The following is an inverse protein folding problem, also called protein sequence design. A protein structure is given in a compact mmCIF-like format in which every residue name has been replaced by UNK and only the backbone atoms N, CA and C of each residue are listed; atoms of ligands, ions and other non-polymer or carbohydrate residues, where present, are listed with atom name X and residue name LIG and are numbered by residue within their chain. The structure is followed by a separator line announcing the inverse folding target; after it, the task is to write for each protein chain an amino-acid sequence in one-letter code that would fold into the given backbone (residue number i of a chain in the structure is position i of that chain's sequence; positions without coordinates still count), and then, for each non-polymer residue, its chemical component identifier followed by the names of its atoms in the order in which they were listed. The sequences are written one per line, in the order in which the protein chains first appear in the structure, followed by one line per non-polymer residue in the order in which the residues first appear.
data_IF_028427735600
#
_entry.id   IF_028427735600
#
_cell.length_a   1.000
_cell.length_b   1.000
_cell.length_c   1.000
_cell.angle_alpha   90.00
_cell.angle_beta   90.00
_cell.angle_gamma   90.00
#
_symmetry.space_group_name_H-M   'P 1'
#
loop_
_entity.id
_entity.type
_entity.pdbx_description
1 polymer ?
#
# COMPACT_ATOMS: atom_id res chain seq x y z
N UNK A 1 16.46 -14.65 -10.54
CA UNK A 1 16.70 -13.35 -10.14
C UNK A 1 15.53 -12.96 -9.47
N UNK A 2 15.57 -12.65 -7.75
CA UNK A 2 14.32 -11.72 -7.15
C UNK A 2 14.02 -10.23 -7.76
N UNK A 3 13.26 -9.98 -8.26
CA UNK A 3 12.36 -9.09 -8.98
C UNK A 3 13.36 -7.70 -8.11
N UNK A 4 13.49 -6.52 -8.72
CA UNK A 4 14.35 -5.61 -8.05
C UNK A 4 13.27 -4.20 -8.07
N UNK A 5 12.18 -4.43 -8.64
CA UNK A 5 11.49 -3.59 -8.26
C UNK A 5 9.76 -3.72 -8.01
N UNK A 6 8.97 -3.40 -7.50
CA UNK A 6 7.24 -3.58 -7.39
C UNK A 6 7.33 -3.91 -8.13
N UNK A 7 6.92 -2.86 -9.23
CA UNK A 7 6.25 -3.48 -10.56
C UNK A 7 6.80 -4.49 -11.01
N UNK A 8 7.85 -5.13 -10.97
CA UNK A 8 8.56 -6.41 -11.88
C UNK A 8 7.99 -7.67 -10.79
N UNK A 9 7.65 -7.33 -9.77
CA UNK A 9 7.16 -8.12 -8.93
C UNK A 9 5.68 -8.57 -9.18
N UNK A 10 4.71 -7.21 -9.24
CA UNK A 10 3.42 -7.48 -9.75
C UNK A 10 3.03 -8.11 -11.21
N UNK A 11 4.18 -7.33 -12.48
CA UNK A 11 4.02 -7.86 -13.26
C UNK A 11 4.36 -9.33 -13.62
N UNK A 12 5.40 -10.03 -13.23
CA UNK A 12 5.63 -11.46 -12.72
C UNK A 12 4.43 -12.20 -12.60
N UNK A 13 3.88 -11.55 -11.39
CA UNK A 13 2.42 -12.61 -10.58
C UNK A 13 1.62 -12.61 -11.38
N UNK A 14 1.35 -11.42 -12.57
CA UNK A 14 0.21 -11.65 -13.14
C UNK A 14 0.35 -11.82 -14.40
N UNK A 15 2.00 -12.69 -15.02
CA UNK A 15 1.94 -13.40 -15.91
C UNK A 15 2.40 -14.85 -15.63
N UNK A 16 2.35 -15.08 -14.19
CA UNK A 16 2.19 -16.58 -13.43
C UNK A 16 0.97 -17.23 -13.60
N UNK A 17 0.07 -16.21 -12.79
CA UNK A 17 -1.47 -16.75 -12.86
C UNK A 17 -2.56 -15.79 -13.31
N UNK A 18 -2.78 -15.82 -14.44
CA UNK A 18 -3.35 -14.55 -15.07
C UNK A 18 -5.23 -14.88 -15.11
N UNK A 19 -4.99 -16.27 -14.44
CA UNK A 19 -6.61 -16.41 -14.40
C UNK A 19 -7.13 -16.29 -13.45
N UNK A 20 -6.22 -16.25 -12.10
CA UNK A 20 -6.68 -16.75 -10.94
C UNK A 20 -6.73 -15.05 -10.90
N UNK A 21 -7.91 -15.54 -9.33
CA UNK A 21 -8.82 -13.74 -8.77
C UNK A 21 -7.75 -13.07 -8.28
N UNK A 22 -7.54 -12.14 -8.45
CA UNK A 22 -6.56 -11.16 -7.83
C UNK A 22 -7.26 -10.20 -6.44
N UNK A 23 -8.65 -9.53 -7.36
CA UNK A 23 -9.12 -8.35 -6.38
C UNK A 23 -10.70 -8.29 -6.41
N UNK A 24 -11.22 -8.69 -5.47
CA UNK A 24 -12.35 -8.73 -5.06
C UNK A 24 -13.31 -7.15 -4.97
N UNK A 25 -14.23 -6.80 -5.57
CA UNK A 25 -15.20 -6.27 -4.76
C UNK A 25 -16.63 -6.82 -3.97
N UNK A 26 -16.60 -6.72 -2.65
CA UNK A 26 -17.32 -7.62 -2.29
C UNK A 26 -19.32 -7.44 -3.12
N UNK A 27 -19.75 -8.54 -3.24
CA UNK A 27 -21.06 -8.10 -4.15
C UNK A 27 -21.05 -7.78 -5.55
N UNK A 28 -19.97 -7.25 -5.62
CA UNK A 28 -20.19 -6.63 -7.22
C UNK A 28 -19.34 -7.55 -8.43
N UNK A 29 -17.87 -7.61 -8.08
CA UNK A 29 -17.13 -8.12 -9.20
C UNK A 29 -16.30 -8.83 -8.76
N UNK A 30 -15.48 -9.67 -9.69
CA UNK A 30 -13.82 -9.97 -9.67
C UNK A 30 -13.10 -9.94 -10.85
N UNK A 31 -11.84 -9.29 -10.15
CA UNK A 31 -10.92 -9.18 -11.57
C UNK A 31 -9.69 -10.60 -11.34
N UNK A 32 -9.73 -11.30 -12.50
CA UNK A 32 -8.37 -12.03 -12.80
C UNK A 32 -7.36 -11.05 -12.55
N UNK A 33 -6.07 -11.57 -12.63
CA UNK A 33 -4.66 -10.91 -12.20
C UNK A 33 -4.37 -10.19 -13.79
N UNK A 34 -4.55 -10.88 -15.48
CA UNK A 34 -4.41 -10.45 -16.48
C UNK A 34 -5.57 -8.77 -16.20
N UNK A 35 -6.71 -9.12 -16.38
CA UNK A 35 -7.23 -7.99 -16.26
C UNK A 35 -7.17 -7.01 -15.44
N UNK A 36 -6.77 -7.18 -14.48
CA UNK A 36 -6.36 -5.93 -13.00
C UNK A 36 -4.81 -5.65 -13.97
N UNK A 37 -4.11 -6.47 -14.53
CA UNK A 37 -2.89 -5.94 -15.12
C UNK A 37 -2.81 -4.96 -16.11
N UNK A 38 -3.90 -5.37 -16.97
CA UNK A 38 -4.34 -4.58 -18.56
C UNK A 38 -5.15 -2.91 -18.08
N UNK A 39 -5.71 -2.99 -16.94
CA UNK A 39 -6.38 -2.15 -16.72
C UNK A 39 -5.37 -1.38 -15.83
N UNK A 40 -4.16 -1.75 -15.36
CA UNK A 40 -3.10 -1.00 -14.32
C UNK A 40 -2.05 -0.36 -15.86
N UNK A 41 -1.91 -0.87 -16.50
CA UNK A 41 -1.38 -0.84 -18.33
C UNK A 41 -2.11 0.32 -18.62
N UNK A 42 -3.24 0.22 -19.35
CA UNK A 42 -4.63 1.15 -20.19
C UNK A 42 -4.56 2.58 -18.52
N UNK A 43 -4.54 2.40 -17.41
CA UNK A 43 -4.21 3.54 -16.60
C UNK A 43 -2.99 4.70 -16.56
N UNK A 44 -1.88 3.59 -16.51
CA UNK A 44 -0.42 4.06 -17.04
C UNK A 44 -0.46 5.11 -17.89
N UNK A 45 -0.76 4.39 -19.15
CA UNK A 45 -0.50 4.95 -20.53
C UNK A 45 -1.57 6.44 -20.22
N UNK A 46 -3.23 5.87 -19.94
CA UNK A 46 -3.60 7.37 -19.63
C UNK A 46 -2.76 8.52 -18.81
N UNK A 47 -2.13 8.34 -17.86
CA UNK A 47 -1.47 9.22 -17.14
C UNK A 47 -0.55 10.00 -17.57
N UNK A 48 0.50 9.39 -18.54
CA UNK A 48 1.55 9.76 -19.23
C UNK A 48 1.04 10.71 -20.56
N UNK A 49 0.06 10.15 -20.90
CA UNK A 49 -0.69 10.72 -21.83
C UNK A 49 -0.87 12.25 -21.65
N UNK A 50 -1.80 12.11 -20.52
CA UNK A 50 -2.20 13.64 -19.90
C UNK A 50 -1.05 14.28 -19.37
N UNK A 51 0.22 13.46 -19.47
CA UNK A 51 1.49 14.76 -19.20
C UNK A 51 2.21 14.12 -18.13
N UNK A 52 1.90 12.88 -16.90
CA UNK A 52 2.57 12.87 -15.88
C UNK A 52 4.12 12.15 -16.39
N UNK A 53 5.03 12.92 -15.13
CA UNK A 53 6.42 12.68 -15.72
C UNK A 53 6.74 11.70 -14.48
N UNK A 54 8.60 11.28 -14.67
CA UNK A 54 9.19 10.43 -14.07
C UNK A 54 9.69 11.36 -12.41
N UNK A 55 8.71 11.07 -11.77
CA UNK A 55 8.54 11.96 -10.65
C UNK A 55 7.95 12.36 -9.88
N UNK A 56 7.07 12.75 -10.85
CA UNK A 56 5.64 13.73 -10.63
C UNK A 56 5.27 13.07 -8.90
N UNK A 57 4.51 14.06 -8.63
CA UNK A 57 4.06 13.20 -7.42
C UNK A 57 2.34 13.13 -7.05
N UNK A 58 1.72 12.21 -7.42
CA UNK A 58 0.29 12.16 -7.64
C UNK A 58 -0.65 11.80 -6.35
N UNK A 59 -1.41 13.13 -5.85
CA UNK A 59 -1.70 12.62 -4.80
C UNK A 59 -3.28 11.78 -5.12
N UNK A 60 -3.33 10.89 -3.87
CA UNK A 60 -4.79 9.93 -4.48
C UNK A 60 -5.58 9.57 -2.75
N UNK A 61 -6.79 10.39 -3.14
CA UNK A 61 -7.64 10.04 -1.89
C UNK A 61 -9.33 9.35 -2.49
N UNK A 62 -9.14 8.18 -1.82
CA UNK A 62 -10.62 7.18 -2.35
C UNK A 62 -10.50 6.40 -0.75
N UNK A 63 -12.07 6.02 -0.65
CA UNK A 63 -12.13 5.13 -0.17
C UNK A 63 -11.34 3.56 -0.44
N UNK A 64 -11.54 2.50 -0.13
CA UNK A 64 -10.94 1.52 -0.60
C UNK A 64 -11.60 0.84 -1.56
N UNK A 65 -11.14 1.35 -2.69
CA UNK A 65 -12.10 0.91 -4.17
C UNK A 65 -10.77 0.33 -4.82
N UNK A 66 -11.83 -0.15 -6.16
CA UNK A 66 -11.15 -0.60 -7.66
C UNK A 66 -10.20 0.16 -7.99
N UNK A 67 -10.77 1.37 -8.21
CA UNK A 67 -9.88 2.34 -8.54
C UNK A 67 -9.04 2.97 -8.19
N UNK A 68 -8.67 3.01 -6.66
CA UNK A 68 -7.90 3.33 -5.71
C UNK A 68 -6.56 2.51 -5.86
N UNK A 69 -6.79 1.08 -5.99
CA UNK A 69 -5.53 0.13 -6.51
C UNK A 69 -5.26 -0.20 -7.89
N UNK A 70 -6.24 0.27 -8.68
CA UNK A 70 -5.62 0.38 -10.16
C UNK A 70 -4.78 1.52 -10.36
N UNK A 71 -5.37 3.18 -9.67
CA UNK A 71 -4.44 4.17 -9.96
C UNK A 71 -3.55 4.10 -9.16
N UNK A 72 -3.21 3.40 -7.92
CA UNK A 72 -1.68 3.79 -7.25
C UNK A 72 -0.99 2.81 -8.03
N UNK A 73 -1.30 1.37 -8.72
CA UNK A 73 -0.01 0.73 -10.04
C UNK A 73 0.29 1.55 -10.15
N UNK A 74 -0.68 2.10 -11.18
CA UNK A 74 -0.67 2.82 -12.58
C UNK A 74 0.41 3.77 -12.52
N UNK A 75 0.43 4.56 -11.30
CA UNK A 75 1.28 5.77 -10.77
C UNK A 75 2.60 5.19 -10.88
N UNK A 76 2.47 4.19 -9.77
CA UNK A 76 4.42 3.85 -9.80
C UNK A 76 4.70 3.29 -11.01
N UNK A 77 3.74 2.32 -11.96
CA UNK A 77 4.17 2.22 -13.30
C UNK A 77 3.90 2.98 -14.29
N UNK A 78 3.96 4.40 -14.30
CA UNK A 78 4.38 5.27 -15.09
C UNK A 78 5.29 6.28 -14.52
N UNK A 79 5.88 5.34 -13.32
CA UNK A 79 7.11 6.21 -12.99
C UNK A 79 7.04 7.44 -11.58
N UNK A 80 5.77 7.51 -11.92
CA UNK A 80 4.84 9.14 -10.70
C UNK A 80 5.27 8.25 -9.06
N UNK A 81 5.44 9.21 -8.56
CA UNK A 81 5.19 8.82 -7.26
C UNK A 81 3.64 9.58 -6.50
N UNK A 82 2.91 7.94 -5.87
CA UNK A 82 1.74 7.76 -5.17
C UNK A 82 1.92 8.40 -3.98
N UNK A 83 1.11 9.34 -3.95
CA UNK A 83 0.75 9.86 -2.08
C UNK A 83 -0.78 9.77 -1.97
N UNK A 84 -1.32 8.76 -1.11
CA UNK A 84 -2.72 7.98 -1.13
C UNK A 84 -2.85 8.84 0.51
N UNK A 85 -3.75 9.13 0.31
CA UNK A 85 -4.18 10.51 1.19
C UNK A 85 -5.33 9.85 1.93
N UNK A 86 -5.99 10.52 3.16
CA UNK A 86 -7.20 9.90 4.00
C UNK A 86 -8.03 11.04 3.59
N UNK A 87 -9.27 10.31 2.65
CA UNK A 87 -10.44 11.52 2.38
C UNK A 87 -10.96 12.09 3.17
N UNK A 88 -10.97 11.59 4.66
CA UNK A 88 -11.76 12.28 5.99
C UNK A 88 -10.87 13.25 6.33
N UNK A 89 -9.62 13.84 6.14
CA UNK A 89 -9.15 15.30 6.12
C UNK A 89 -9.63 16.42 5.70
N UNK A 90 -9.47 17.40 6.37
CA UNK A 90 -10.01 18.64 6.42
C UNK A 90 -9.56 19.65 5.08
N UNK A 91 -9.78 20.32 4.61
CA UNK A 91 -8.68 21.62 3.60
C UNK A 91 -7.80 21.85 3.67
N UNK A 92 -8.04 22.31 5.48
CA UNK A 92 -6.15 23.21 5.91
C UNK A 92 -5.27 21.61 5.92
N UNK A 93 -6.01 20.71 6.35
CA UNK A 93 -4.91 18.93 6.26
C UNK A 93 -4.48 18.83 4.63
N UNK A 94 -5.33 18.91 4.29
CA UNK A 94 -5.34 18.31 2.08
C UNK A 94 -3.74 20.14 1.61
N UNK A 95 -4.54 21.03 2.08
CA UNK A 95 -3.25 21.95 2.10
C UNK A 95 -1.92 21.84 2.41
N UNK A 96 -2.01 21.66 3.66
CA UNK A 96 -0.51 20.78 4.13
C UNK A 96 0.07 20.07 3.32
N UNK A 97 -0.34 18.60 3.08
CA UNK A 97 0.12 17.52 2.89
C UNK A 97 0.16 17.48 1.18
N UNK A 98 -0.72 18.33 0.55
CA UNK A 98 -0.82 18.33 -0.86
C UNK A 98 0.33 18.96 -1.05
N UNK A 99 0.82 20.56 -0.19
CA UNK A 99 1.85 21.35 -0.28
C UNK A 99 3.27 20.74 -0.15
N UNK A 100 3.15 19.55 1.08
CA UNK A 100 4.84 19.17 1.66
C UNK A 100 4.70 18.01 0.55
N UNK A 101 3.97 17.18 -0.14
CA UNK A 101 4.28 16.30 -0.68
C UNK A 101 4.47 16.65 -2.61
N UNK A 102 4.75 17.87 -2.39
CA UNK A 102 4.91 18.52 -3.72
C UNK A 102 4.29 17.90 -4.75
N UNK A 103 2.76 17.63 -4.53
CA UNK A 103 1.83 17.08 -5.38
C UNK A 103 1.77 17.92 -6.99
N UNK A 104 1.62 17.13 -8.04
CA UNK A 104 1.59 17.98 -9.32
C UNK A 104 -0.16 17.45 -9.81
N UNK A 105 -1.07 16.20 -9.29
CA UNK A 105 -1.97 16.07 -9.69
C UNK A 105 -2.66 15.55 -8.67
N UNK A 106 -4.13 15.64 -8.33
CA UNK A 106 -4.90 15.28 -7.54
C UNK A 106 -5.74 14.33 -8.18
N UNK A 107 -5.99 12.75 -8.34
CA UNK A 107 -6.57 12.09 -8.43
C UNK A 107 -7.77 11.75 -7.48
N UNK A 108 -9.05 11.69 -7.43
CA UNK A 108 -10.25 11.15 -6.73
C UNK A 108 -11.03 9.99 -7.14
N UNK A 109 -11.99 9.84 -6.62
CA UNK A 109 -13.30 8.73 -7.11
C UNK A 109 -14.41 9.82 -7.73
N UNK A 110 -15.03 8.85 -8.99
CA UNK A 110 -16.09 9.74 -9.03
C UNK A 110 -17.42 9.92 -8.32
N UNK A 111 -17.39 9.69 -7.22
CA UNK A 111 -18.28 10.31 -6.34
C UNK A 111 -18.17 11.32 -5.71
N UNK A 112 -19.14 12.49 -5.45
CA UNK A 112 -19.03 13.33 -4.95
C UNK A 112 -18.86 13.59 -3.67
N UNK A 113 -18.83 12.59 -2.97
CA UNK A 113 -18.94 12.38 -1.11
C UNK A 113 -17.40 12.62 -1.08
N UNK A 114 -17.25 13.14 -0.06
CA UNK A 114 -15.78 13.02 0.42
C UNK A 114 -14.99 13.77 -0.22
N UNK A 115 -15.08 14.18 -1.79
CA UNK A 115 -14.26 14.86 -2.01
C UNK A 115 -13.46 16.57 -2.10
N UNK A 116 -14.43 17.30 -1.40
CA UNK A 116 -14.81 18.16 -1.71
C UNK A 116 -13.85 19.09 -1.00
N UNK A 117 -13.19 18.96 0.24
CA UNK A 117 -12.33 19.22 1.16
C UNK A 117 -11.05 18.87 0.14
N UNK A 118 -10.80 18.08 -0.44
CA UNK A 118 -9.17 17.83 -1.43
C UNK A 118 -9.13 19.18 -2.36
N UNK A 119 -10.63 18.98 -3.16
CA UNK A 119 -10.52 19.37 -4.23
C UNK A 119 -10.62 21.09 -4.30
N UNK A 120 -11.17 21.47 -2.86
CA UNK A 120 -10.91 23.01 -2.66
C UNK A 120 -9.36 23.31 -2.28
N UNK A 121 -8.36 22.49 -1.88
CA UNK A 121 -7.25 22.43 -1.05
C UNK A 121 -6.46 22.52 -2.63
N UNK A 122 -6.57 21.43 -3.47
CA UNK A 122 -5.73 21.32 -4.55
C UNK A 122 -5.97 22.66 -5.49
N UNK A 123 -7.30 23.09 -5.71
CA UNK A 123 -7.71 24.79 -6.66
C UNK A 123 -7.29 25.54 -5.97
N UNK A 124 -6.79 25.60 -4.72
CA UNK A 124 -6.39 26.63 -3.67
C UNK A 124 -4.55 26.76 -4.15
N UNK A 125 -4.13 25.73 -4.25
CA UNK A 125 -2.54 25.59 -4.40
C UNK A 125 -2.78 25.24 -5.97
N UNK A 126 -3.31 25.59 -6.77
CA UNK A 126 -3.19 25.65 -8.57
C UNK A 126 -3.36 23.94 -8.77
N UNK A 127 -2.97 23.01 -7.92
CA UNK A 127 -3.15 21.34 -8.53
C UNK A 127 -4.29 21.40 -9.51
N UNK A 128 -3.89 20.64 -10.68
CA UNK A 128 -4.86 20.40 -11.37
C UNK A 128 -5.50 18.66 -10.63
N UNK A 129 -7.07 18.75 -10.77
CA UNK A 129 -7.89 17.25 -10.40
C UNK A 129 -8.27 16.55 -11.49
N UNK A 130 -8.22 15.05 -11.29
CA UNK A 130 -8.59 14.39 -12.39
C UNK A 130 -9.45 13.63 -11.49
N UNK A 131 -10.60 12.92 -12.40
CA UNK A 131 -11.45 11.84 -11.53
C UNK A 131 -11.65 10.51 -12.36
N UNK A 132 -11.53 9.68 -11.03
CA UNK A 132 -11.35 8.34 -11.91
C UNK A 132 -11.99 7.25 -11.65
N UNK A 133 -12.46 6.41 -12.58
CA UNK A 133 -13.82 5.67 -12.65
C UNK A 133 -13.82 4.34 -13.27
N UNK A 134 -14.08 2.75 -12.47
CA UNK A 134 -14.64 1.93 -13.55
C UNK A 134 -16.03 1.44 -12.91
N UNK A 135 -16.87 1.73 -14.22
CA UNK A 135 -18.09 1.29 -13.87
C UNK A 135 -18.16 -0.39 -14.25
N UNK A 136 -17.49 -1.51 -14.81
CA UNK A 136 -17.53 -2.62 -15.23
C UNK A 136 -15.62 -3.07 -15.12
N UNK A 137 -15.93 -4.30 -14.51
CA UNK A 137 -14.93 -5.33 -14.70
C UNK A 137 -14.38 -5.17 -16.39
N UNK A 138 -15.45 -4.91 -17.29
CA UNK A 138 -14.87 -5.48 -19.07
C UNK A 138 -15.01 -3.91 -19.44
N UNK A 139 -15.23 -2.95 -18.65
CA UNK A 139 -14.57 -1.60 -19.18
C UNK A 139 -13.06 -0.98 -19.20
N UNK A 140 -12.80 -0.41 -19.79
CA UNK A 140 -11.33 0.36 -19.38
C UNK A 140 -11.58 1.13 -18.61
N UNK A 141 -10.78 1.19 -17.78
CA UNK A 141 -10.33 2.47 -16.75
C UNK A 141 -10.81 3.63 -17.42
N UNK A 142 -11.71 4.63 -16.77
CA UNK A 142 -11.32 6.21 -17.25
C UNK A 142 -11.04 7.21 -16.08
N UNK A 143 -10.41 8.20 -16.99
CA UNK A 143 -9.52 9.30 -16.28
C UNK A 143 -9.75 10.35 -17.25
N UNK A 144 -10.90 11.16 -15.88
CA UNK A 144 -11.25 13.00 -16.71
C UNK A 144 -10.33 13.46 -16.04
N UNK A 145 -9.65 14.23 -17.15
CA UNK A 145 -8.72 15.06 -16.40
C UNK A 145 -9.21 16.50 -17.47
N UNK A 146 -9.68 17.59 -17.14
CA UNK A 146 -10.47 19.00 -18.07
C UNK A 146 -9.67 19.07 -18.95
N UNK A 147 -8.12 19.19 -18.62
CA UNK A 147 -6.58 19.74 -19.21
C UNK A 147 -5.12 19.24 -19.16
N UNK A 148 -4.78 18.88 -19.65
CA UNK A 148 -3.46 18.31 -20.30
C UNK A 148 -2.74 18.78 -19.05
N UNK A 149 -1.70 18.33 -18.26
CA UNK A 149 -0.27 18.71 -17.11
C UNK A 149 0.07 19.08 -18.01
N UNK A 150 1.05 18.84 -18.97
CA UNK A 150 1.87 19.58 -19.79
C UNK A 150 1.53 19.63 -21.06
N UNK A 151 2.37 19.70 -21.75
CA UNK A 151 2.34 20.24 -23.87
C UNK A 151 1.98 18.70 -24.18
N UNK A 152 2.12 18.46 -25.75
CA UNK A 152 1.63 17.62 -26.47
C UNK A 152 3.04 16.68 -25.78
N UNK A 153 2.60 15.23 -25.34
CA UNK A 153 3.90 14.13 -25.13
C UNK A 153 3.60 13.41 -26.06
N UNK A 154 4.56 12.96 -26.47
CA UNK A 154 4.29 11.62 -27.28
C UNK A 154 4.81 10.81 -25.94
N UNK A 155 3.62 9.71 -25.67
CA UNK A 155 3.52 8.72 -24.41
C UNK A 155 4.56 8.35 -24.47
N UNK A 156 5.22 7.76 -25.91
CA UNK A 156 6.51 6.76 -25.86
C UNK A 156 5.97 5.33 -25.49
N UNK A 157 7.02 4.70 -25.38
CA UNK A 157 7.01 3.07 -24.71
C UNK A 157 6.64 3.24 -23.14
N UNK A 158 5.75 2.68 -21.98
CA UNK A 158 6.38 3.49 -20.13
C UNK A 158 7.55 2.47 -20.54
N UNK A 159 8.78 3.19 -19.88
CA UNK A 159 9.75 3.21 -19.39
C UNK A 159 9.79 1.99 -18.32
N UNK A 160 10.60 1.33 -17.84
CA UNK A 160 11.18 0.42 -17.09
C UNK A 160 11.61 1.15 -16.10
N UNK A 161 10.56 0.32 -14.82
CA UNK A 161 11.01 1.02 -13.74
C UNK A 161 12.29 0.40 -12.67
N UNK A 162 12.78 1.92 -12.21
CA UNK A 162 14.07 1.38 -11.94
C UNK A 162 13.83 1.14 -10.64
N UNK A 163 14.49 0.31 -9.43
CA UNK A 163 15.00 0.02 -8.41
C UNK A 163 14.78 0.82 -7.38
N UNK A 164 15.42 1.98 -8.04
CA UNK A 164 15.90 3.44 -7.33
C UNK A 164 14.52 4.71 -7.28
N UNK A 165 13.72 4.06 -8.41
CA UNK A 165 12.51 5.40 -8.48
C UNK A 165 11.54 5.44 -7.37
N UNK A 166 10.91 6.28 -7.27
CA UNK A 166 10.39 6.48 -5.65
C UNK A 166 9.03 6.47 -5.91
N UNK A 167 8.71 5.27 -5.02
CA UNK A 167 6.87 4.27 -5.88
C UNK A 167 6.13 5.30 -5.10
N UNK A 168 6.35 5.44 -3.52
CA UNK A 168 5.16 5.74 -2.69
C UNK A 168 5.65 6.77 -1.71
N UNK A 169 4.83 8.14 -1.28
CA UNK A 169 4.89 8.97 -0.54
C UNK A 169 3.89 8.97 0.25
N UNK A 170 4.58 8.86 1.88
CA UNK A 170 3.76 8.62 2.93
C UNK A 170 4.64 9.64 4.21
N UNK A 171 3.16 10.18 4.73
CA UNK A 171 3.70 10.67 6.25
C UNK A 171 3.68 10.07 7.61
N UNK A 172 4.38 10.04 8.18
CA UNK A 172 4.55 9.57 9.66
C UNK A 172 3.00 9.62 10.56
N UNK A 173 2.48 9.13 11.46
CA UNK A 173 1.78 9.49 12.35
C UNK A 173 2.60 10.48 13.18
N UNK A 174 2.30 11.76 13.55
CA UNK A 174 3.66 12.97 14.34
C UNK A 174 2.81 12.78 15.10
N UNK A 175 3.10 12.05 16.15
CA UNK A 175 2.90 11.17 18.23
C UNK A 175 3.77 12.82 18.77
N UNK A 176 4.67 12.94 18.07
CA UNK A 176 6.16 13.81 18.65
C UNK A 176 6.73 14.75 18.15
N UNK A 177 5.86 14.85 17.03
CA UNK A 177 6.26 16.13 15.88
C UNK A 177 5.62 16.32 14.80
N UNK A 178 5.79 17.38 13.89
CA UNK A 178 4.82 17.48 12.85
C UNK A 178 5.18 16.50 11.79
N UNK A 179 4.00 15.81 10.73
CA UNK A 179 4.16 14.69 10.04
C UNK A 179 5.73 14.81 9.18
N UNK A 180 6.41 13.98 9.14
CA UNK A 180 7.37 13.70 8.15
C UNK A 180 7.11 13.49 7.17
N UNK A 181 7.45 13.20 5.86
CA UNK A 181 7.62 12.66 4.34
C UNK A 181 8.47 12.23 4.24
N UNK A 182 7.77 10.67 3.82
CA UNK A 182 8.36 9.22 4.00
C UNK A 182 8.86 9.12 2.17
N UNK A 183 9.85 9.17 1.34
CA UNK A 183 9.71 8.63 0.19
C UNK A 183 9.98 7.30 0.33
N UNK A 184 9.52 6.21 -0.48
CA UNK A 184 9.39 4.91 -0.63
C UNK A 184 9.84 4.43 -2.11
N UNK A 185 10.84 3.43 -1.98
CA UNK A 185 11.60 3.40 -3.55
C UNK A 185 10.62 2.04 -4.17
N UNK A 186 10.63 1.49 -5.25
CA UNK A 186 10.43 0.18 -5.87
C UNK A 186 11.16 -0.52 -4.89
N UNK A 187 12.28 -0.59 -4.84
CA UNK A 187 13.33 -1.48 -4.13
C UNK A 187 12.52 -1.81 -2.21
N UNK A 188 12.44 -0.27 -1.97
CA UNK A 188 11.63 -0.53 -0.74
C UNK A 188 10.36 -1.70 -0.91
N UNK A 189 9.62 -1.14 -1.38
CA UNK A 189 8.65 -1.75 -1.74
C UNK A 189 8.58 -3.20 -1.76
N UNK A 190 9.55 -3.72 -2.87
CA UNK A 190 9.84 -4.84 -3.21
C UNK A 190 10.35 -5.96 -2.37
N UNK A 191 10.79 -5.62 -1.28
CA UNK A 191 11.55 -5.86 -0.46
C UNK A 191 10.95 -6.39 0.99
N UNK A 192 9.87 -5.51 0.70
CA UNK A 192 8.69 -5.38 1.97
C UNK A 192 7.93 -6.69 1.76
N UNK A 193 7.10 -6.79 0.40
CA UNK A 193 6.56 -7.50 -0.02
C UNK A 193 7.07 -8.92 0.28
N UNK A 194 8.06 -9.10 -0.42
CA UNK A 194 8.70 -10.80 -0.34
C UNK A 194 9.37 -10.75 1.33
N UNK A 195 9.57 -10.22 2.02
CA UNK A 195 9.66 -10.28 3.39
C UNK A 195 8.04 -10.79 3.80
N UNK A 196 7.01 -10.25 3.97
CA UNK A 196 5.80 -10.31 4.02
C UNK A 196 5.55 -11.74 3.91
N UNK A 197 5.84 -11.84 2.17
CA UNK A 197 5.58 -13.44 1.35
C UNK A 197 6.01 -14.66 1.80
N UNK A 198 7.49 -14.46 2.44
CA UNK A 198 8.71 -15.42 3.00
C UNK A 198 8.05 -15.50 4.41
N UNK A 199 7.97 -14.89 4.98
CA UNK A 199 7.48 -15.09 6.81
C UNK A 199 6.28 -15.79 6.60
N UNK A 200 4.86 -15.33 6.19
CA UNK A 200 3.71 -15.90 6.58
C UNK A 200 3.57 -17.06 4.85
N UNK A 201 4.42 -17.56 4.35
CA UNK A 201 4.31 -18.56 3.21
C UNK A 201 3.15 -18.08 2.46
N UNK A 202 3.29 -16.93 1.98
CA UNK A 202 1.76 -16.44 1.34
C UNK A 202 2.15 -17.12 -0.04
N UNK A 203 0.65 -18.10 -0.35
CA UNK A 203 0.78 -18.93 -1.61
C UNK A 203 -0.71 -18.16 -2.73
N UNK A 204 -0.95 -18.64 -3.87
CA UNK A 204 -1.31 -18.58 -4.66
C UNK A 204 -3.24 -18.96 -4.10
N UNK A 205 -2.85 -19.58 -3.71
CA UNK A 205 -4.04 -20.44 -2.59
C UNK A 205 -4.80 -19.44 -1.59
N UNK A 206 -3.87 -18.61 -0.99
CA UNK A 206 -4.37 -17.31 -0.31
C UNK A 206 -5.32 -16.90 -0.84
N UNK A 207 -6.72 -16.43 0.24
CA UNK A 207 -7.50 -15.14 0.73
C UNK A 207 -7.68 -14.33 1.54
N UNK A 208 -7.39 -12.50 1.22
CA UNK A 208 -7.46 -11.83 1.93
C UNK A 208 -9.07 -10.89 2.36
N UNK A 209 -9.62 -10.97 3.36
CA UNK A 209 -10.52 -9.01 3.23
C UNK A 209 -10.06 -8.38 3.25
N UNK A 210 -9.76 -7.21 3.28
CA UNK A 210 -8.91 -6.02 3.79
C UNK A 210 -9.69 -5.53 4.27
N UNK A 211 -9.42 -4.89 5.92
CA UNK A 211 -9.51 -4.39 6.72
C UNK A 211 -8.96 -3.03 7.40
N UNK A 212 -8.00 -2.40 6.40
CA UNK A 212 -7.35 -1.47 7.23
C UNK A 212 -7.55 -0.34 5.98
N UNK A 213 -7.28 0.66 6.01
CA UNK A 213 -7.48 1.78 5.06
C UNK A 213 -5.59 1.57 4.40
N UNK A 214 -6.28 1.78 2.71
CA UNK A 214 -5.01 1.78 1.85
C UNK A 214 -3.64 3.10 1.84
N UNK A 215 -4.69 4.01 2.19
CA UNK A 215 -3.14 5.23 2.34
C UNK A 215 -2.47 4.66 3.82
N UNK A 216 -2.26 3.96 4.18
CA UNK A 216 -1.38 3.45 5.52
C UNK A 216 -0.19 2.10 4.97
N UNK A 217 0.64 2.05 5.62
CA UNK A 217 1.54 1.35 4.91
C UNK A 217 1.15 -0.08 5.50
N UNK A 218 0.15 -0.38 6.20
CA UNK A 218 -0.41 -1.87 6.90
C UNK A 218 -1.50 -2.69 5.72
N UNK A 219 -2.44 -1.66 5.72
CA UNK A 219 -3.79 -2.30 4.94
C UNK A 219 -2.76 -2.12 3.00
N UNK A 220 -1.78 -1.53 3.22
CA UNK A 220 -1.33 -1.23 1.71
C UNK A 220 0.02 -2.30 1.16
N UNK A 221 0.78 -2.34 2.14
CA UNK A 221 1.53 -3.33 1.59
C UNK A 221 1.52 -4.85 2.32
N UNK A 222 1.25 -4.66 3.49
CA UNK A 222 0.77 -5.82 3.96
C UNK A 222 -0.57 -6.64 3.60
N UNK A 223 -1.34 -6.19 3.45
CA UNK A 223 -2.93 -6.42 3.11
C UNK A 223 -3.46 -6.44 1.67
N UNK A 224 -2.47 -5.67 0.65
CA UNK A 224 -2.97 -5.24 -0.79
C UNK A 224 -1.51 -5.91 -1.50
N UNK A 225 -0.66 -5.17 -0.92
CA UNK A 225 0.78 -5.22 -2.03
C UNK A 225 1.43 -6.84 -1.99
N UNK A 226 1.14 -7.82 -0.87
CA UNK A 226 2.08 -8.74 -0.14
C UNK A 226 0.76 -9.95 -1.05
N UNK A 227 -0.20 -9.78 -0.80
CA UNK A 227 -0.93 -10.74 -1.34
C UNK A 227 -0.82 -10.42 -2.94
N UNK A 228 -0.90 -9.51 -3.38
CA UNK A 228 -0.93 -9.37 -4.69
C UNK A 228 0.71 -9.97 -5.30
N UNK A 229 1.77 -9.92 -4.72
CA UNK A 229 2.55 -10.28 -4.72
C UNK A 229 2.86 -11.71 -5.30
N UNK A 230 2.11 -12.41 -4.25
CA UNK A 230 1.91 -13.96 -3.90
C UNK A 230 1.01 -14.60 -4.67
N UNK A 231 0.50 -13.90 -6.03
CA UNK A 231 -0.63 -14.42 -7.23
C UNK A 231 -1.86 -15.16 -6.33
N UNK A 232 -1.93 -14.67 -4.94
CA UNK A 232 -3.43 -14.73 -4.09
C UNK A 232 -4.45 -13.84 -4.34
N UNK A 233 -5.43 -13.88 -3.14
CA UNK A 233 -6.38 -13.15 -4.16
C UNK A 233 -6.71 -12.21 -2.64
N UNK A 234 -7.10 -10.35 -2.89
CA UNK A 234 -7.71 -9.39 -1.87
C UNK A 234 -9.18 -9.27 -2.32
N UNK A 235 -9.67 -9.24 -1.31
CA UNK A 235 -11.74 -8.82 -1.44
C UNK A 235 -11.66 -7.19 -0.62
N UNK A 236 -11.86 -6.46 -1.48
CA UNK A 236 -12.68 -4.98 -0.79
C UNK A 236 -13.82 -5.19 -0.14
N UNK A 237 -14.16 -4.39 0.63
CA UNK A 237 -15.51 -4.50 1.34
C UNK A 237 -16.23 -3.38 0.54
N UNK A 238 -17.31 -3.53 0.22
CA UNK A 238 -18.37 -3.18 -0.77
C UNK A 238 -18.68 -1.53 0.06
N UNK A 239 -18.60 -1.08 0.83
CA UNK A 239 -18.59 0.30 1.34
C UNK A 239 -17.47 1.02 1.62
N UNK A 240 -16.05 0.36 0.83
CA UNK A 240 -14.96 1.02 0.99
C UNK A 240 -14.28 1.46 2.11
N UNK A 241 -14.99 0.62 3.03
CA UNK A 241 -14.11 0.78 4.37
C UNK A 241 -14.69 -0.44 5.82
N UNK A 242 -13.88 -1.08 6.29
CA UNK A 242 -14.36 -1.90 7.61
C UNK A 242 -15.49 -2.29 8.11
N UNK A 243 -16.25 -2.91 8.21
CA UNK A 243 -17.43 -3.06 8.28
C UNK A 243 -17.47 -4.61 9.26
N UNK A 244 -17.55 -4.44 10.37
CA UNK A 244 -18.26 -5.92 11.32
C UNK A 244 -19.15 -6.54 10.98
N UNK A 245 -20.29 -6.14 10.21
CA UNK A 245 -21.35 -7.02 9.78
C UNK A 245 -21.19 -7.77 8.79
N UNK A 246 -20.57 -7.31 7.60
CA UNK A 246 -19.93 -8.00 6.63
C UNK A 246 -18.98 -8.42 6.40
N UNK A 247 -17.94 -8.61 7.52
CA UNK A 247 -16.73 -9.01 7.46
C UNK A 247 -16.76 -10.96 7.67
N UNK A 248 -17.48 -11.19 8.34
CA UNK A 248 -17.56 -12.57 8.36
C UNK A 248 -18.10 -13.36 6.92
N UNK A 249 -18.98 -12.71 6.52
CA UNK A 249 -19.62 -13.26 5.17
C UNK A 249 -19.12 -13.11 3.89
N UNK A 250 -18.49 -12.29 4.13
CA UNK A 250 -17.25 -11.88 3.14
C UNK A 250 -15.84 -12.71 2.99
N UNK A 251 -15.53 -13.02 4.28
CA UNK A 251 -14.36 -13.71 4.58
C UNK A 251 -14.81 -15.59 4.52
N UNK A 252 -16.44 -15.73 4.19
CA UNK A 252 -16.68 -16.97 3.81
C UNK A 252 -16.96 -16.89 2.61
N UNK A 253 -17.76 -16.10 1.85
CA UNK A 253 -18.12 -16.08 0.31
C UNK A 253 -16.27 -16.05 -0.53
N UNK A 254 -15.77 -15.10 0.20
CA UNK A 254 -14.36 -15.10 -0.84
C UNK A 254 -13.37 -16.19 -0.21
N UNK A 255 -13.07 -17.45 0.35
CA UNK A 255 -12.66 -17.66 0.97
C UNK A 255 -11.72 -17.52 1.70
N UNK A 256 -11.50 -16.83 2.66
CA UNK A 256 -10.57 -15.63 2.73
C UNK A 256 -9.33 -17.14 3.59
N UNK A 257 -8.20 -17.07 3.55
CA UNK A 257 -7.45 -17.68 4.48
C UNK A 257 -6.71 -16.87 5.95
N UNK A 258 -6.70 -15.66 5.41
CA UNK A 258 -5.79 -14.98 6.64
C UNK A 258 -6.56 -13.23 6.67
N UNK A 259 -6.32 -12.49 7.26
CA UNK A 259 -6.40 -10.52 7.50
C UNK A 259 -5.71 -10.24 8.12
N UNK A 260 -5.10 -9.31 8.19
CA UNK A 260 -4.60 -8.11 8.50
C UNK A 260 -5.27 -7.46 9.55
N UNK A 261 -4.33 -7.43 10.71
CA UNK A 261 -5.54 -6.69 11.62
C UNK A 261 -4.86 -5.76 12.66
N UNK A 262 -4.90 -4.25 13.12
CA UNK A 262 -4.39 -3.76 14.10
C UNK A 262 -4.82 -4.50 15.10
N UNK A 263 -4.11 -4.82 16.92
CA UNK A 263 -4.50 -5.52 17.46
C UNK A 263 -4.16 -5.37 19.06
N UNK A 264 -4.51 -4.97 20.05
CA UNK A 264 -3.80 -4.59 21.34
C UNK A 264 -3.63 -6.27 21.87
N UNK A 265 -2.18 -6.43 22.68
CA UNK A 265 -1.90 -7.64 22.65
C UNK A 265 -3.03 -8.39 23.80
N UNK A 266 -3.85 -8.20 24.61
CA UNK A 266 -4.53 -8.77 25.55
C UNK A 266 -5.39 -9.61 24.60
N UNK A 267 -5.97 -8.89 23.20
CA UNK A 267 -6.63 -9.58 22.58
C UNK A 267 -6.42 -10.78 21.65
N UNK A 268 -5.60 -10.84 21.51
CA UNK A 268 -4.74 -12.05 20.74
C UNK A 268 -4.97 -13.19 21.15
N UNK A 269 -5.15 -13.45 22.16
CA UNK A 269 -5.22 -14.87 22.66
C UNK A 269 -6.70 -15.01 22.72
N UNK A 270 -7.06 -13.85 22.82
CA UNK A 270 -9.48 -14.00 22.80
C UNK A 270 -9.36 -14.56 21.39
N UNK A 271 -8.69 -13.64 20.25
CA UNK A 271 -8.84 -14.22 18.73
C UNK A 271 -8.70 -15.46 18.78
N UNK A 272 -7.38 -16.19 18.90
CA UNK A 272 -6.99 -17.34 18.56
C UNK A 272 -8.23 -18.30 19.83
N UNK A 273 -8.33 -17.95 20.57
CA UNK A 273 -9.31 -18.75 21.24
C UNK A 273 -10.58 -18.83 20.55
N UNK A 274 -11.21 -17.70 20.25
CA UNK A 274 -12.78 -17.37 19.70
C UNK A 274 -12.61 -18.02 17.75
N UNK A 275 -11.42 -17.86 16.96
CA UNK A 275 -11.36 -18.23 16.05
C UNK A 275 -10.59 -19.87 15.61
N UNK A 276 -10.10 -20.17 16.70
CA UNK A 276 -9.36 -21.32 16.46
C UNK A 276 -7.94 -21.47 15.36
N UNK A 277 -7.53 -20.08 14.63
CA UNK A 277 -6.25 -19.49 14.16
C UNK A 277 -5.33 -19.03 14.76
N UNK A 278 -4.21 -19.12 14.19
CA UNK A 278 -2.83 -18.22 15.20
C UNK A 278 -3.44 -16.75 14.83
N UNK A 279 -2.73 -16.26 15.83
CA UNK A 279 -2.55 -14.93 15.93
C UNK A 279 -1.18 -14.77 16.11
N UNK A 280 -0.33 -13.64 14.51
CA UNK A 280 1.12 -13.47 14.20
C UNK A 280 0.88 -11.86 14.71
N UNK A 281 1.72 -11.53 15.24
CA UNK A 281 1.80 -10.13 16.12
C UNK A 281 3.48 -9.97 15.07
N UNK A 282 2.88 -8.20 14.64
CA UNK A 282 4.49 -8.08 13.45
C UNK A 282 4.95 -6.54 14.16
N UNK A 283 5.92 -6.07 14.01
CA UNK A 283 6.29 -4.50 14.63
C UNK A 283 6.65 -3.80 13.03
N UNK A 284 6.14 -2.42 13.08
CA UNK A 284 6.47 -2.25 11.44
C UNK A 284 5.91 -0.65 11.18
N UNK A 285 6.83 0.02 10.57
CA UNK A 285 6.89 1.47 10.47
C UNK A 285 6.72 2.13 8.84
N UNK A 286 6.28 3.40 8.93
CA UNK A 286 6.71 3.42 7.85
C UNK A 286 7.51 3.47 6.69
N UNK A 287 8.75 4.51 7.65
CA UNK A 287 9.80 4.21 7.07
C UNK A 287 10.89 2.73 6.62
N UNK A 288 9.95 1.73 7.02
CA UNK A 288 10.67 0.71 7.15
C UNK A 288 9.99 -0.56 5.79
N UNK A 289 8.99 0.87 5.07
CA UNK A 289 8.04 0.08 4.14
C UNK A 289 7.18 -0.99 5.07
N UNK A 290 6.64 -1.07 6.14
CA UNK A 290 5.74 -1.73 6.76
C UNK A 290 6.60 -2.51 7.83
N UNK A 291 6.68 -3.98 7.19
CA UNK A 291 7.04 -4.89 8.31
C UNK A 291 9.19 -4.99 8.50
N UNK A 292 9.40 -5.17 9.73
CA UNK A 292 10.55 -4.48 10.11
C UNK A 292 10.95 -6.18 10.60
N UNK A 293 10.25 -6.82 11.70
CA UNK A 293 9.59 -8.00 12.05
C UNK A 293 8.44 -8.93 12.57
N UNK A 294 8.29 -10.27 12.92
CA UNK A 294 7.33 -11.12 12.53
C UNK A 294 7.18 -12.06 13.84
N UNK A 295 6.41 -12.47 14.44
CA UNK A 295 6.62 -14.31 14.64
C UNK A 295 6.13 -14.92 13.57
N UNK A 296 7.04 -16.00 13.78
CA UNK A 296 6.80 -16.43 12.81
C UNK A 296 5.49 -17.57 13.03
N UNK A 297 5.59 -18.28 11.99
CA UNK A 297 4.40 -19.53 11.77
C UNK A 297 4.13 -20.32 12.70
N UNK A 298 3.31 -21.29 13.18
CA UNK A 298 3.54 -21.72 14.48
C UNK A 298 4.54 -23.34 13.86
N UNK A 299 4.70 -23.79 12.77
CA UNK A 299 5.76 -24.61 12.51
C UNK A 299 7.31 -24.36 12.62
N UNK A 300 7.43 -23.41 12.78
CA UNK A 300 8.81 -22.32 11.97
C UNK A 300 9.03 -21.76 13.82
N UNK A 301 8.39 -21.87 14.93
CA UNK A 301 9.25 -21.66 16.35
C UNK A 301 7.51 -20.60 16.81
N UNK A 302 7.80 -20.43 18.44
CA UNK A 302 6.63 -20.36 19.56
C UNK A 302 6.07 -19.13 19.00
N UNK A 303 5.10 -18.35 18.72
CA UNK A 303 4.21 -17.37 19.06
C UNK A 303 4.22 -16.61 20.24
N UNK A 304 5.53 -15.34 20.56
CA UNK A 304 5.15 -14.92 21.72
C UNK A 304 4.71 -13.60 21.72
N UNK A 305 3.45 -13.51 22.43
CA UNK A 305 2.97 -12.04 22.52
C UNK A 305 3.90 -11.21 23.08
N UNK A 306 3.74 -9.52 22.25
CA UNK A 306 4.67 -8.49 22.55
C UNK A 306 5.82 -8.85 22.65
N UNK A 307 6.05 -9.66 21.18
CA UNK A 307 7.45 -9.72 20.64
C UNK A 307 7.18 -9.96 19.15
N UNK A 308 8.55 -9.67 18.42
CA UNK A 308 8.05 -9.68 17.11
C UNK A 308 9.23 -10.81 16.39
N UNK A 309 9.71 -11.97 16.72
CA UNK A 309 9.99 -12.69 16.60
C UNK A 309 11.40 -12.98 15.70
N UNK A 310 12.42 -11.86 15.78
CA UNK A 310 13.97 -11.46 15.52
C UNK A 310 14.68 -10.76 16.67
N UNK A 311 15.66 -10.58 16.76
CA UNK A 311 17.00 -9.87 17.65
C UNK A 311 16.82 -8.59 16.95
N UNK A 312 15.49 -7.57 17.69
CA UNK A 312 16.49 -6.04 17.19
C UNK A 312 17.26 -5.56 17.94
N UNK A 313 18.54 -5.08 17.79
CA UNK A 313 19.57 -4.89 18.46
C UNK A 313 19.41 -3.39 18.94
N UNK A 314 19.24 -3.33 20.10
CA UNK A 314 19.08 -1.56 20.41
C UNK A 314 20.90 -1.36 20.84
N UNK A 315 21.38 -0.40 19.78
CA UNK A 315 22.46 0.43 20.09
C UNK A 315 22.37 1.49 21.27
N UNK A 316 23.55 1.72 21.88
CA UNK A 316 23.74 3.00 22.49
C UNK A 316 23.17 4.49 21.01
N UNK A 317 23.65 5.66 21.45
CA UNK A 317 23.46 7.29 20.98
C UNK A 317 24.70 6.98 19.78
N UNK A 318 25.60 6.41 19.74
CA UNK A 318 26.86 6.25 18.99
C UNK A 318 27.13 5.13 18.19
N UNK A 319 25.32 4.55 18.12
CA UNK A 319 25.27 3.61 17.25
C UNK A 319 26.35 2.35 17.27
N UNK A 320 27.26 2.22 18.15
CA UNK A 320 28.52 1.46 18.23
C UNK A 320 28.77 0.25 19.24
N UNK A 321 27.54 -0.03 20.12
CA UNK A 321 27.20 -1.37 21.02
C UNK A 321 25.80 -1.85 21.20
N UNK A 322 25.86 -2.62 21.80
CA UNK A 322 24.55 -3.33 21.94
C UNK A 322 24.23 -2.93 23.51
N UNK A 323 23.30 -2.38 24.09
CA UNK A 323 23.06 -2.08 24.96
C UNK A 323 22.04 -3.33 25.51
N UNK A 324 22.36 -3.52 27.15
CA UNK A 324 21.54 -4.60 27.80
C UNK A 324 20.11 -4.14 28.02
N UNK A 325 19.61 -4.82 28.07
CA UNK A 325 18.04 -4.76 28.11
C UNK A 325 17.39 -3.50 28.93
N UNK A 326 17.48 -2.37 28.71
CA UNK A 326 17.23 -0.92 29.18
C UNK A 326 16.62 0.07 27.91
N UNK A 327 15.84 0.61 27.88
CA UNK A 327 15.13 1.26 26.60
C UNK A 327 16.67 2.26 26.21
N UNK A 328 16.25 2.04 24.85
CA UNK A 328 17.17 2.46 23.89
C UNK A 328 16.66 2.90 22.34
N UNK A 329 17.32 3.47 21.77
CA UNK A 329 17.14 3.33 20.50
C UNK A 329 16.86 2.21 19.02
N UNK A 330 15.80 1.58 18.80
CA UNK A 330 15.91 0.61 17.84
C UNK A 330 16.61 1.10 16.73
N UNK A 331 17.69 0.58 16.47
CA UNK A 331 18.52 0.81 14.83
C UNK A 331 18.23 -0.56 13.85
N UNK A 332 18.27 -0.64 12.91
CA UNK A 332 17.82 -1.90 12.00
C UNK A 332 19.79 -2.03 11.48
N UNK A 333 20.04 -3.42 11.86
CA UNK A 333 20.91 -4.13 10.93
C UNK A 333 20.81 -4.39 9.63
N UNK A 334 21.76 -3.73 8.50
CA UNK A 334 21.44 -3.52 7.08
C UNK A 334 22.00 -5.01 6.67
N UNK A 335 21.15 -5.82 5.77
CA UNK A 335 21.77 -6.03 4.41
C UNK A 335 21.63 -5.58 3.60
N UNK A 336 20.93 -4.11 3.37
CA UNK A 336 20.64 -3.02 2.61
C UNK A 336 20.79 -1.67 3.13
N UNK A 337 22.01 -1.26 2.75
CA UNK A 337 22.61 -0.17 3.87
C UNK A 337 21.70 1.31 3.69
N UNK A 338 21.18 1.45 4.86
CA UNK A 338 20.17 2.36 5.44
C UNK A 338 20.06 2.47 6.78
N UNK A 339 21.61 3.59 7.14
CA UNK A 339 21.41 3.91 8.82
C UNK A 339 21.05 5.26 9.30
N UNK A 340 20.04 5.59 9.50
CA UNK A 340 19.45 6.70 10.29
C UNK A 340 19.26 6.01 11.31
N UNK A 341 19.80 7.69 12.38
CA UNK A 341 19.30 7.45 13.82
C UNK A 341 17.59 7.45 13.88
N UNK A 342 16.78 6.95 14.54
CA UNK A 342 15.75 7.50 15.24
C UNK A 342 15.53 7.22 16.91
N UNK A 343 14.98 8.12 17.12
CA UNK A 343 14.85 8.92 18.59
C UNK A 343 13.08 8.17 18.77
N UNK A 344 13.16 7.36 19.39
CA UNK A 344 11.61 7.03 20.29
C UNK A 344 11.63 8.15 21.43
#
# INVERSE_FOLDING_TARGET
MEAQSLTETLTMSAAQFPSRRALSISGRFDLTYSRLHELVEEAAHLLISHGVRHGDVIALTFPNTVEFVITLMAVIRARGVAAPLNSAYTAEEFDFYLSDSDSTLLNTSDSDEGNGPAQAAAAKLGIPHATVSLSNPSLPISLYLPARLSGPVDPGPVHHNEPSDVALFLHTAGTTSRPKGVPLTQLNLAASVNNIRSVYRLAASDSSVLVHPLFHVHGLVAGLLSTLSAGSAVTLPSSGRFSASSFWPDMLAYTATCCCASLEPATLYQMEKAFGAPVLEAYAMTEAAHQMSSNPLPEDGPNKAGSVGQEIVVLDERGSQPLPLVPGEIWRISEIGLSYPMTC
#
